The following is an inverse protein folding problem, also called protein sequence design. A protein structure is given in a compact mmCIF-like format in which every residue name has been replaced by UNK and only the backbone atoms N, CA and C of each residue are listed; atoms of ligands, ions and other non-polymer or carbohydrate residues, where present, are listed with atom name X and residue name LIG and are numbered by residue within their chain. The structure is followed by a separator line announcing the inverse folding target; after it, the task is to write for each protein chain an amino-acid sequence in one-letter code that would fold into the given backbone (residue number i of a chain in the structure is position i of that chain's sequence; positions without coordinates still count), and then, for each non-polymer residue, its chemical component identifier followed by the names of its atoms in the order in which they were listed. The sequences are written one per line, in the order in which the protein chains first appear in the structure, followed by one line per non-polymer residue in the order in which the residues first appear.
data_IF_364561810803
#
_entry.id   IF_364561810803
#
_cell.length_a   1.000
_cell.length_b   1.000
_cell.length_c   1.000
_cell.angle_alpha   90.00
_cell.angle_beta   90.00
_cell.angle_gamma   90.00
#
_symmetry.space_group_name_H-M   'P 1'
#
loop_
_entity.id
_entity.type
_entity.pdbx_description
1 polymer ?
#
# COMPACT_ATOMS: atom_id res chain seq x y z
N UNK A 1 -6.32 -21.46 10.39
CA UNK A 1 -6.23 -20.29 10.49
C UNK A 1 -4.83 -19.54 10.54
N UNK A 2 -4.22 -19.07 9.47
CA UNK A 2 -2.83 -18.29 9.07
C UNK A 2 -2.65 -17.30 10.50
N UNK A 3 -1.44 -16.71 10.84
CA UNK A 3 -1.66 -15.63 11.60
C UNK A 3 -2.41 -14.42 10.78
N UNK A 4 -1.60 -14.05 9.44
CA UNK A 4 -2.41 -12.97 9.02
C UNK A 4 -4.01 -13.24 8.45
N UNK A 5 -4.10 -14.26 8.32
CA UNK A 5 -5.90 -14.78 8.04
C UNK A 5 -6.38 -13.93 9.44
N UNK A 6 -6.07 -14.47 11.04
CA UNK A 6 -6.86 -13.83 11.62
C UNK A 6 -6.62 -12.10 11.88
N UNK A 7 -6.03 -11.69 11.27
CA UNK A 7 -5.95 -10.00 11.04
C UNK A 7 -7.17 -9.11 9.91
N UNK A 8 -7.55 -10.51 9.28
CA UNK A 8 -8.98 -10.04 8.61
C UNK A 8 -9.71 -11.08 8.21
N UNK A 9 -9.62 -12.04 9.10
CA UNK A 9 -11.17 -12.73 9.77
C UNK A 9 -10.74 -13.37 10.68
N UNK A 10 -12.19 -13.38 12.11
CA UNK A 10 -12.59 -13.70 12.89
C UNK A 10 -13.19 -15.39 13.10
N UNK A 11 -13.88 -15.69 12.05
CA UNK A 11 -15.08 -17.07 11.56
C UNK A 11 -15.98 -16.17 11.32
N UNK A 12 -16.09 -15.11 11.78
CA UNK A 12 -17.60 -14.73 10.99
C UNK A 12 -17.78 -13.02 10.72
N UNK A 13 -16.81 -12.71 10.89
CA UNK A 13 -16.75 -10.99 10.02
C UNK A 13 -15.33 -11.06 9.68
N UNK A 14 -15.44 -10.63 8.70
CA UNK A 14 -14.37 -9.53 7.44
C UNK A 14 -13.82 -8.27 8.01
N UNK A 15 -12.40 -8.28 8.56
CA UNK A 15 -11.79 -7.32 9.35
C UNK A 15 -11.67 -6.47 8.19
N UNK A 16 -11.94 -4.92 8.02
CA UNK A 16 -11.37 -4.12 7.31
C UNK A 16 -10.65 -3.04 7.68
N UNK A 17 -9.90 -2.12 7.13
CA UNK A 17 -9.37 -1.28 8.37
C UNK A 17 -9.92 -0.32 9.35
N UNK A 18 -9.02 -0.04 10.38
CA UNK A 18 -9.89 1.32 11.17
C UNK A 18 -11.03 0.66 11.61
N UNK A 19 -10.98 -0.57 12.29
CA UNK A 19 -12.24 -1.25 12.89
C UNK A 19 -13.75 -1.75 12.44
N UNK A 20 -13.68 -1.20 11.08
CA UNK A 20 -14.76 -1.57 10.24
C UNK A 20 -14.93 -3.37 10.22
N UNK A 21 -16.28 -3.59 10.61
CA UNK A 21 -16.44 -5.31 10.57
C UNK A 21 -17.67 -5.33 9.49
N UNK A 22 -17.53 -6.50 8.68
CA UNK A 22 -18.80 -7.19 7.72
C UNK A 22 -18.89 -8.32 7.43
N UNK A 23 -19.64 -8.60 7.95
CA UNK A 23 -19.94 -10.14 8.44
C UNK A 23 -19.92 -11.27 7.06
N UNK A 24 -19.96 -12.17 7.47
CA UNK A 24 -19.40 -12.91 5.84
C UNK A 24 -20.78 -13.28 5.33
N UNK A 25 -21.85 -13.18 6.10
CA UNK A 25 -22.88 -13.77 5.33
C UNK A 25 -23.49 -12.95 4.61
N UNK A 26 -23.25 -11.20 4.79
CA UNK A 26 -23.63 -10.77 4.21
C UNK A 26 -23.13 -10.47 2.55
N UNK A 27 -21.68 -10.74 2.69
CA UNK A 27 -20.87 -10.98 1.25
C UNK A 27 -21.84 -11.38 0.21
N UNK A 28 -22.22 -10.48 -0.95
CA UNK A 28 -22.56 -11.45 -2.22
C UNK A 28 -21.34 -11.75 -2.82
N UNK A 29 -20.52 -10.85 -3.09
CA UNK A 29 -19.22 -10.95 -4.17
C UNK A 29 -18.38 -10.26 -3.95
N UNK A 30 -17.22 -10.84 -3.99
CA UNK A 30 -15.54 -10.02 -4.61
C UNK A 30 -15.26 -9.48 -5.77
N UNK A 31 -15.12 -8.71 -5.82
CA UNK A 31 -14.17 -7.77 -7.21
C UNK A 31 -12.69 -7.61 -7.05
N UNK A 32 -11.82 -8.51 -7.88
CA UNK A 32 -11.12 -8.21 -7.96
C UNK A 32 -10.56 -6.50 -8.51
N UNK A 33 -9.60 -5.82 -8.63
CA UNK A 33 -9.21 -4.42 -9.58
C UNK A 33 -7.71 -4.62 -8.93
N UNK A 34 -6.81 -4.35 -10.31
CA UNK A 34 -5.38 -3.98 -10.04
C UNK A 34 -4.79 -2.80 -9.78
N UNK A 35 -4.54 -2.42 -9.00
CA UNK A 35 -4.05 -0.75 -9.19
C UNK A 35 -2.40 -1.19 -8.84
N UNK A 36 -1.30 0.35 -9.63
CA UNK A 36 -0.37 0.01 -8.94
C UNK A 36 0.12 1.01 -7.99
N UNK A 37 1.52 0.53 -7.67
CA UNK A 37 2.30 1.71 -6.66
C UNK A 37 3.57 1.46 -7.19
N UNK A 38 3.84 2.31 -6.77
CA UNK A 38 5.49 2.84 -6.47
C UNK A 38 6.22 2.55 -5.14
N UNK A 39 7.35 2.09 -6.04
CA UNK A 39 8.12 1.44 -5.12
C UNK A 39 9.37 2.32 -4.73
N UNK A 40 9.98 3.38 -3.34
CA UNK A 40 10.81 4.49 -3.46
C UNK A 40 12.10 3.82 -2.28
N UNK A 41 13.20 4.00 -2.52
CA UNK A 41 13.99 3.69 -1.87
C UNK A 41 14.01 4.94 -0.59
N UNK A 42 14.56 4.84 0.61
CA UNK A 42 15.30 5.81 1.53
C UNK A 42 16.65 5.90 1.40
N UNK A 43 17.64 7.36 1.38
CA UNK A 43 18.68 7.47 1.32
C UNK A 43 18.68 8.27 2.99
N UNK A 44 20.01 7.75 4.00
CA UNK A 44 19.90 8.99 4.75
C UNK A 44 21.14 9.10 4.24
N UNK A 45 20.99 11.18 5.38
CA UNK A 45 21.89 12.19 4.69
C UNK A 45 22.98 12.41 6.45
N UNK A 46 23.90 11.90 5.77
CA UNK A 46 25.29 12.04 6.92
C UNK A 46 26.10 13.64 7.03
N UNK A 47 26.06 14.52 6.83
CA UNK A 47 26.36 15.53 6.44
C UNK A 47 26.31 15.75 4.77
N UNK A 48 27.39 15.72 4.45
CA UNK A 48 27.25 15.64 2.57
C UNK A 48 27.07 14.10 2.07
N UNK A 49 27.37 13.68 3.16
CA UNK A 49 27.56 11.71 2.45
C UNK A 49 25.84 11.41 2.61
N UNK A 50 25.99 10.39 1.44
CA UNK A 50 24.16 9.55 1.28
C UNK A 50 24.41 8.53 1.29
N UNK A 51 23.68 7.68 1.83
CA UNK A 51 23.39 6.22 1.86
C UNK A 51 21.82 5.73 1.63
N UNK A 52 22.33 5.07 0.63
CA UNK A 52 20.73 4.32 0.34
C UNK A 52 20.53 3.18 1.53
N UNK A 53 19.15 3.56 2.16
CA UNK A 53 18.98 2.42 2.89
C UNK A 53 18.54 1.26 2.84
N UNK A 54 18.05 0.26 3.72
CA UNK A 54 16.93 -0.93 3.04
C UNK A 54 15.55 -0.57 3.41
N UNK A 55 14.80 0.64 4.24
CA UNK A 55 13.80 1.14 3.89
C UNK A 55 13.28 1.43 2.15
N UNK A 56 12.04 0.63 2.08
CA UNK A 56 11.20 0.94 0.69
C UNK A 56 9.91 1.78 1.32
N UNK A 57 9.79 2.72 0.96
CA UNK A 57 8.42 3.23 1.09
C UNK A 57 7.52 3.19 -0.02
N UNK A 58 6.00 2.85 0.02
CA UNK A 58 4.90 2.32 -0.93
C UNK A 58 4.28 3.61 -1.12
N UNK A 59 4.09 4.24 -1.81
CA UNK A 59 3.21 5.10 -2.53
C UNK A 59 2.41 5.03 -4.04
N UNK A 60 0.66 5.25 -3.81
CA UNK A 60 0.11 5.16 -5.17
C UNK A 60 0.15 5.72 -6.24
N UNK A 61 0.93 6.65 -6.04
CA UNK A 61 1.27 8.16 -7.04
C UNK A 61 2.08 8.97 -6.47
N UNK A 62 2.77 9.97 -7.68
CA UNK A 62 3.46 10.66 -7.03
C UNK A 62 3.14 12.13 -6.99
N UNK A 63 1.77 12.18 -7.42
CA UNK A 63 1.37 13.70 -8.25
C UNK A 63 0.11 14.28 -7.24
N UNK A 64 -0.84 14.87 -7.52
CA UNK A 64 -2.15 15.50 -6.78
C UNK A 64 -3.34 14.19 -7.64
N UNK A 65 -2.65 13.72 -8.56
CA UNK A 65 -4.15 13.20 -9.76
C UNK A 65 -3.48 11.87 -10.33
N UNK A 66 -4.75 10.90 -9.54
CA UNK A 66 -4.07 9.49 -9.75
C UNK A 66 -3.90 9.27 -10.89
N UNK A 67 -2.90 8.52 -11.52
CA UNK A 67 -2.85 8.21 -12.52
C UNK A 67 -3.83 7.27 -13.36
N UNK A 68 -4.18 7.30 -14.46
CA UNK A 68 -5.31 6.83 -15.38
C UNK A 68 -4.80 4.99 -15.25
N UNK A 69 -5.59 4.41 -14.83
CA UNK A 69 -5.19 2.80 -14.98
C UNK A 69 -4.80 2.49 -16.45
N UNK A 70 -5.06 3.12 -17.38
CA UNK A 70 -5.07 2.62 -19.33
C UNK A 70 -3.39 2.72 -19.54
N UNK A 71 -2.63 3.76 -18.60
CA UNK A 71 -1.04 4.17 -18.62
C UNK A 71 -0.31 3.35 -17.76
N UNK A 72 -0.61 2.56 -17.32
CA UNK A 72 0.10 1.48 -16.06
C UNK A 72 0.72 0.26 -16.53
N UNK A 73 1.66 0.37 -16.93
CA UNK A 73 2.08 -0.89 -17.68
C UNK A 73 3.56 -1.94 -16.19
N UNK A 74 2.87 -3.08 -16.13
CA UNK A 74 3.10 -4.12 -14.62
C UNK A 74 4.70 -4.23 -15.31
N UNK A 75 5.80 -3.67 -14.14
CA UNK A 75 6.87 -4.36 -14.43
C UNK A 75 7.61 -3.07 -14.97
N UNK A 76 7.49 -1.85 -15.01
CA UNK A 76 8.23 -0.99 -15.64
C UNK A 76 8.87 0.00 -15.03
N UNK A 77 9.82 0.05 -15.26
CA UNK A 77 10.62 1.36 -14.30
C UNK A 77 10.40 2.25 -14.70
N UNK A 78 10.16 3.80 -13.80
CA UNK A 78 10.15 4.81 -14.28
C UNK A 78 10.86 5.93 -13.42
N UNK A 79 11.21 6.92 -14.20
CA UNK A 79 12.35 7.84 -13.10
C UNK A 79 10.89 8.61 -12.19
N UNK A 80 11.41 8.93 -11.17
CA UNK A 80 11.29 10.34 -10.65
C UNK A 80 11.88 11.34 -10.17
N UNK A 81 11.33 12.46 -9.65
CA UNK A 81 12.19 13.86 -9.52
C UNK A 81 11.89 13.57 -7.96
N UNK A 82 12.11 13.28 -7.18
CA UNK A 82 11.86 13.34 -5.77
C UNK A 82 12.66 12.13 -5.26
N UNK A 83 13.47 12.62 -4.08
CA UNK A 83 14.01 11.92 -2.85
C UNK A 83 13.06 11.57 -1.97
N UNK A 84 13.97 10.01 -0.99
CA UNK A 84 12.92 10.16 0.06
C UNK A 84 14.14 10.20 1.33
N UNK A 85 14.36 10.89 2.03
CA UNK A 85 15.74 10.87 3.24
C UNK A 85 14.93 10.88 4.29
N UNK A 86 15.94 10.18 5.58
CA UNK A 86 16.35 10.43 7.05
C UNK A 86 17.26 11.38 7.61
N UNK A 87 16.46 12.45 7.81
CA UNK A 87 17.39 13.68 8.63
C UNK A 87 18.24 13.24 9.86
N UNK A 88 19.36 13.21 10.16
CA UNK A 88 20.31 12.92 11.34
C UNK A 88 19.47 12.53 12.72
N UNK A 89 18.99 13.49 12.76
CA UNK A 89 18.33 13.05 13.96
C UNK A 89 16.45 13.16 14.15
N UNK A 90 16.17 13.13 13.18
CA UNK A 90 14.23 12.73 13.15
C UNK A 90 14.36 11.51 13.13
N UNK A 91 13.21 10.75 13.49
CA UNK A 91 12.49 9.54 13.40
C UNK A 91 11.75 9.61 12.32
N UNK A 92 11.38 10.23 11.35
CA UNK A 92 10.84 11.30 10.21
C UNK A 92 11.60 10.90 8.79
N UNK A 93 10.98 10.15 8.00
CA UNK A 93 11.08 9.96 6.27
C UNK A 93 10.80 11.48 5.22
N UNK A 94 11.48 12.12 5.09
CA UNK A 94 10.87 13.24 4.28
C UNK A 94 11.10 13.27 3.11
N UNK A 95 9.81 13.56 1.99
CA UNK A 95 10.09 13.78 0.77
C UNK A 95 10.65 15.13 0.34
N UNK A 96 11.66 15.23 -0.98
CA UNK A 96 11.93 16.63 -1.80
C UNK A 96 11.93 16.37 -2.87
N UNK A 97 11.92 17.51 -3.69
CA UNK A 97 11.86 17.21 -5.65
C UNK A 97 13.45 17.01 -5.15
N UNK A 98 14.15 16.33 -6.07
CA UNK A 98 15.54 15.69 -6.54
C UNK A 98 15.25 16.41 -7.94
N UNK A 99 15.69 17.64 -8.65
CA UNK A 99 15.93 17.68 -9.79
C UNK A 99 17.09 17.98 -10.66
N UNK A 100 18.47 17.23 -9.67
CA UNK A 100 19.30 16.93 -10.08
C UNK A 100 19.70 15.68 -10.57
N UNK A 101 19.05 14.94 -9.87
CA UNK A 101 19.31 13.32 -10.46
C UNK A 101 18.13 12.27 -10.26
N UNK A 102 17.91 11.74 -11.51
CA UNK A 102 16.63 10.98 -11.69
C UNK A 102 16.73 9.60 -10.98
N UNK A 103 15.19 9.69 -9.79
CA UNK A 103 15.93 8.37 -9.36
C UNK A 103 14.63 7.49 -10.05
N UNK A 104 15.00 6.08 -10.30
CA UNK A 104 14.31 4.90 -10.61
C UNK A 104 13.21 4.54 -9.65
N UNK A 105 12.16 4.19 -10.29
CA UNK A 105 11.16 3.49 -9.05
C UNK A 105 10.62 2.39 -9.76
N UNK A 106 10.28 1.60 -9.07
CA UNK A 106 9.41 -0.01 -9.35
C UNK A 106 7.79 0.21 -9.58
N UNK A 107 7.52 -0.19 -10.59
CA UNK A 107 5.67 0.04 -10.38
C UNK A 107 5.98 -1.61 -10.15
N UNK A 108 4.92 -1.78 -9.16
CA UNK A 108 4.34 -3.24 -8.86
C UNK A 108 2.86 -3.03 -8.67
N UNK A 109 2.14 -4.04 -8.82
CA UNK A 109 0.33 -4.40 -8.68
C UNK A 109 0.38 -4.78 -7.76
N UNK A 110 -0.89 -4.26 -6.99
CA UNK A 110 -1.18 -4.89 -5.73
C UNK A 110 -3.18 -4.93 -5.78
N UNK A 111 -3.36 -5.58 -5.07
CA UNK A 111 -4.90 -5.92 -5.34
C UNK A 111 -5.36 -5.25 -4.68
N UNK A 112 -6.67 -4.12 -5.05
CA UNK A 112 -7.55 -3.94 -4.50
C UNK A 112 -9.01 -4.92 -4.86
N UNK A 113 -9.97 -5.10 -3.92
CA UNK A 113 -10.59 -5.74 -3.91
C UNK A 113 -12.01 -4.60 -3.40
N UNK A 114 -13.16 -4.98 -4.30
CA UNK A 114 -14.77 -4.47 -4.15
C UNK A 114 -15.37 -5.37 -3.67
N UNK A 115 -15.61 -5.62 -1.86
CA UNK A 115 -16.52 -6.10 -1.63
C UNK A 115 -17.92 -5.73 -1.75
N UNK A 116 -18.63 -6.63 -2.55
CA UNK A 116 -20.45 -6.15 -2.64
C UNK A 116 -20.79 -6.87 -2.35
N UNK A 117 -22.35 -6.18 -1.13
CA UNK A 117 -23.04 -6.88 0.02
C UNK A 117 -24.29 -6.94 -0.53
N UNK A 118 -24.84 -7.75 -0.08
CA UNK A 118 -26.21 -8.34 -0.43
C UNK A 118 -27.58 -7.09 -0.66
N UNK A 119 -26.95 -6.08 0.04
CA UNK A 119 -28.06 -4.80 0.25
C UNK A 119 -27.79 -3.65 -1.21
N UNK A 120 -26.65 -4.30 -1.42
CA UNK A 120 -26.01 -3.56 -2.97
C UNK A 120 -24.91 -2.13 -2.54
N UNK A 121 -24.70 -2.35 -0.93
CA UNK A 121 -23.55 -1.51 -0.40
C UNK A 121 -22.00 -2.05 -1.21
N UNK A 122 -21.21 -1.37 -1.92
CA UNK A 122 -19.83 -1.77 -2.21
C UNK A 122 -18.60 -1.18 -0.98
N UNK A 123 -17.93 -1.83 -0.86
CA UNK A 123 -16.52 -1.57 0.14
C UNK A 123 -15.27 -1.93 -0.96
N UNK A 124 -14.20 -1.25 -0.68
CA UNK A 124 -13.35 -1.10 -1.43
C UNK A 124 -12.08 -1.21 -0.63
N UNK A 125 -11.15 -2.25 -0.58
CA UNK A 125 -10.40 -2.65 0.13
C UNK A 125 -9.21 -2.87 -0.33
N UNK A 126 -7.85 -2.04 0.36
CA UNK A 126 -6.23 -2.51 -0.51
C UNK A 126 -5.18 -2.87 0.03
N UNK A 127 -4.94 -2.93 0.05
CA UNK A 127 -3.11 -3.07 1.47
C UNK A 127 -3.04 -1.62 2.53
N UNK A 128 -2.62 -2.05 3.49
CA UNK A 128 -2.29 -1.34 5.10
C UNK A 128 -0.83 -1.14 4.75
N UNK A 129 -0.42 0.01 5.31
CA UNK A 129 1.04 0.23 5.51
C UNK A 129 1.51 1.17 4.30
N UNK A 130 2.55 1.68 4.52
CA UNK A 130 3.37 2.33 3.87
C UNK A 130 4.39 2.27 3.45
N UNK A 131 5.32 1.59 4.21
CA UNK A 131 6.86 0.59 4.08
C UNK A 131 6.84 -1.14 3.63
N UNK A 132 7.35 -1.37 2.67
CA UNK A 132 8.05 -2.66 2.88
C UNK A 132 8.86 -3.68 3.63
N UNK A 133 9.59 -2.54 4.34
CA UNK A 133 10.37 -2.77 5.47
C UNK A 133 10.73 -1.66 6.39
N UNK A 134 10.15 -2.01 7.63
CA UNK A 134 10.44 -0.82 8.85
C UNK A 134 11.83 -0.72 9.25
N UNK A 135 12.77 0.30 9.32
CA UNK A 135 13.60 0.50 10.25
C UNK A 135 12.91 1.04 11.56
N UNK A 136 14.15 0.26 12.99
CA UNK A 136 13.79 0.39 14.21
C UNK A 136 14.17 1.69 14.19
N UNK A 137 13.54 2.48 14.91
CA UNK A 137 13.62 4.03 15.24
C UNK A 137 12.77 5.07 14.38
N UNK A 138 12.18 4.06 13.07
CA UNK A 138 11.64 5.55 12.32
C UNK A 138 9.74 5.05 12.54
N UNK A 139 9.44 6.45 13.14
CA UNK A 139 8.08 6.36 13.40
C UNK A 139 7.01 7.28 12.66
N UNK A 140 7.44 8.11 11.57
CA UNK A 140 6.88 8.75 11.04
C UNK A 140 7.03 9.34 9.40
N UNK A 141 6.07 8.94 8.16
CA UNK A 141 6.65 9.29 6.75
C UNK A 141 6.04 10.74 6.84
N UNK A 142 6.31 11.64 6.36
CA UNK A 142 6.22 13.40 5.64
C UNK A 142 6.10 13.41 4.09
N UNK A 143 5.10 13.26 3.64
CA UNK A 143 4.77 13.37 2.23
C UNK A 143 4.05 15.11 1.86
N UNK A 144 4.84 15.71 1.51
CA UNK A 144 4.30 17.41 1.35
C UNK A 144 4.30 17.64 2.48
N UNK A 145 2.81 18.58 3.18
CA UNK A 145 2.28 19.01 4.12
C UNK A 145 1.81 18.10 5.16
N UNK A 146 1.48 16.88 4.61
CA UNK A 146 0.98 15.72 5.22
C UNK A 146 1.91 15.05 6.30
N UNK A 147 1.80 14.10 7.36
CA UNK A 147 2.78 13.60 8.10
C UNK A 147 1.44 12.31 8.83
N UNK A 148 2.44 11.07 8.80
CA UNK A 148 1.29 9.66 9.10
C UNK A 148 2.18 9.13 9.59
N UNK A 149 1.87 8.08 10.47
CA UNK A 149 2.57 7.11 10.84
C UNK A 149 3.60 6.21 10.08
N UNK A 150 4.04 5.85 10.14
CA UNK A 150 5.45 4.35 9.44
C UNK A 150 4.76 3.30 9.77
N UNK A 151 4.34 2.28 8.58
CA UNK A 151 3.69 1.21 9.44
C UNK A 151 3.92 0.33 7.91
N UNK A 152 4.37 -0.77 8.45
CA UNK A 152 4.33 -2.16 7.77
C UNK A 152 3.22 -2.57 6.40
N UNK A 153 3.88 -2.60 5.86
CA UNK A 153 2.91 -3.38 4.28
C UNK A 153 2.37 -4.24 4.58
N UNK A 154 0.75 -4.69 4.37
CA UNK A 154 0.51 -5.42 4.64
C UNK A 154 -1.14 -5.54 3.52
N UNK A 155 -0.93 -7.05 2.42
CA UNK A 155 -1.55 -6.89 1.29
C UNK A 155 -3.05 -7.50 1.99
N UNK A 156 -3.69 -6.70 2.62
CA UNK A 156 -5.11 -6.94 3.46
C UNK A 156 -6.05 -7.89 2.32
N UNK A 157 -6.54 -7.08 1.13
CA UNK A 157 -7.07 -7.65 0.04
C UNK A 157 -6.61 -8.58 -0.58
N UNK A 158 -5.21 -9.11 -0.35
CA UNK A 158 -5.26 -10.93 -0.94
C UNK A 158 -5.73 -11.36 0.06
N UNK A 159 -5.19 -11.16 1.21
CA UNK A 159 -5.95 -12.20 2.31
C UNK A 159 -6.96 -12.15 2.39
N UNK A 160 -8.22 -11.37 2.26
CA UNK A 160 -9.50 -11.24 2.32
C UNK A 160 -9.76 -12.04 1.21
N UNK A 161 -9.13 -12.11 -0.01
CA UNK A 161 -9.45 -12.72 -1.32
C UNK A 161 -9.22 -14.07 -0.80
N UNK A 162 -8.43 -14.97 0.12
CA UNK A 162 -7.97 -16.25 0.46
C UNK A 162 -9.10 -16.68 1.26
N UNK A 163 -9.82 -16.23 2.27
CA UNK A 163 -10.96 -16.17 2.89
C UNK A 163 -11.95 -16.25 1.95
N UNK A 164 -12.53 -15.05 1.30
CA UNK A 164 -13.45 -15.39 0.08
C UNK A 164 -13.56 -16.91 -0.35
N UNK A 165 -12.31 -16.86 -0.78
CA UNK A 165 -11.97 -18.28 -1.71
C UNK A 165 -12.22 -19.52 -0.81
N UNK A 166 -12.12 -19.53 0.24
CA UNK A 166 -12.38 -20.69 1.33
C UNK A 166 -14.00 -21.17 1.83
N UNK A 167 -14.48 -19.40 1.65
CA UNK A 167 -16.38 -19.93 2.17
C UNK A 167 -16.78 -19.45 0.96
N UNK A 168 -16.41 -19.99 -0.17
CA UNK A 168 -17.04 -20.26 -1.19
C UNK A 168 -17.86 -18.85 -1.94
N UNK A 169 -17.06 -17.53 -1.76
CA UNK A 169 -17.71 -16.27 -1.88
C UNK A 169 -17.42 -16.23 -3.66
N UNK A 170 -18.35 -15.81 -4.38
CA UNK A 170 -18.51 -15.68 -5.44
C UNK A 170 -16.80 -14.37 -5.96
N UNK A 171 -15.90 -14.93 -6.98
CA UNK A 171 -15.02 -14.24 -7.32
C UNK A 171 -15.52 -13.71 -8.32
N UNK A 172 -14.81 -11.80 -8.71
CA UNK A 172 -15.03 -11.51 -10.27
C UNK A 172 -13.57 -10.90 -10.29
N UNK A 173 -13.05 -11.06 -11.35
CA UNK A 173 -11.60 -10.37 -12.18
C UNK A 173 -12.24 -8.99 -12.85
N UNK A 174 -11.71 -7.60 -12.82
CA UNK A 174 -11.64 -7.12 -13.96
C UNK A 174 -10.19 -6.53 -14.20
N UNK A 175 -9.78 -6.97 -15.01
CA UNK A 175 -8.31 -6.96 -15.37
C UNK A 175 -8.68 -5.88 -16.90
#
# INVERSE_FOLDING_TARGET
MDVREQEVFDGVHIKLSGDELIKLEDVKKVTIKLFPYLIFHVTKLNGEERERTLMKIIVPFTGDKQPDQTTIVSGETRPTHSVHYIDNESKMVKRKLDLLNPHKVELTGHRHIVIELKDGQCKTVGFDGNCMNLIEGIEQLQIGDHIEPASEYFDRASEILSVAKKNNITIMSHI
#
